data_IF_167453274261
#
_entry.id   IF_167453274261
#
_cell.length_a   1.000
_cell.length_b   1.000
_cell.length_c   1.000
_cell.angle_alpha   90.00
_cell.angle_beta   90.00
_cell.angle_gamma   90.00
#
_symmetry.space_group_name_H-M   'P 1'
#
loop_
_entity.id
_entity.type
_entity.pdbx_description
1 polymer ?
#
# COMPACT_ATOMS: atom_id res chain seq x y z
N UNK A 1 9.85 22.74 17.28
CA UNK A 1 8.56 22.83 17.54
C UNK A 1 7.81 23.01 16.27
N UNK A 2 7.73 23.92 15.02
CA UNK A 2 7.24 24.26 14.13
C UNK A 2 7.00 23.42 13.04
N UNK A 3 7.63 22.21 12.62
CA UNK A 3 7.64 21.79 11.55
C UNK A 3 7.02 19.98 11.78
N UNK A 4 6.36 19.54 11.91
CA UNK A 4 6.01 18.27 12.13
C UNK A 4 4.85 17.86 11.01
N UNK A 5 5.76 17.22 9.73
CA UNK A 5 5.34 16.87 8.33
C UNK A 5 5.13 15.05 9.21
N UNK A 6 3.47 14.45 8.35
CA UNK A 6 3.43 13.18 8.38
C UNK A 6 3.55 12.69 6.90
N UNK A 7 4.43 11.45 6.62
CA UNK A 7 4.44 10.83 5.35
C UNK A 7 3.52 9.68 5.27
N UNK A 8 2.81 9.39 4.11
CA UNK A 8 1.85 8.91 3.40
C UNK A 8 2.71 7.66 2.64
N UNK A 9 2.99 6.36 2.83
CA UNK A 9 3.32 5.25 2.03
C UNK A 9 1.70 4.90 1.45
N UNK A 10 1.46 5.31 0.34
CA UNK A 10 0.41 4.31 -0.58
C UNK A 10 0.64 3.58 -0.99
N UNK A 11 -0.34 2.42 -1.14
CA UNK A 11 -0.10 1.31 -2.19
C UNK A 11 -1.52 0.99 -3.32
N UNK A 12 -1.46 0.23 -4.17
CA UNK A 12 -2.17 0.51 -5.40
C UNK A 12 -2.98 -1.11 -5.34
N UNK A 13 -4.31 -1.21 -4.72
CA UNK A 13 -5.08 -2.60 -4.66
C UNK A 13 -5.57 -3.11 -6.12
N UNK A 14 -5.93 -4.61 -6.06
CA UNK A 14 -5.83 -5.11 -7.08
C UNK A 14 -7.39 -4.10 -8.59
N UNK A 15 -8.08 -3.63 -7.41
CA UNK A 15 -9.52 -3.31 -7.95
C UNK A 15 -10.02 -2.10 -7.66
N UNK A 16 -8.45 -1.44 -7.36
CA UNK A 16 -9.01 0.31 -7.61
C UNK A 16 -10.00 1.20 -8.37
N UNK A 17 -10.09 0.72 -9.27
CA UNK A 17 -10.87 1.89 -10.12
C UNK A 17 -11.91 1.60 -10.05
N UNK A 18 -12.80 0.59 -9.43
CA UNK A 18 -14.07 0.01 -9.17
C UNK A 18 -14.39 1.68 -8.09
N UNK A 19 -13.80 2.11 -7.76
CA UNK A 19 -14.32 2.86 -6.70
C UNK A 19 -15.15 4.08 -7.49
N UNK A 20 -16.58 4.54 -6.92
CA UNK A 20 -17.44 5.76 -7.54
C UNK A 20 -16.36 6.79 -8.10
N UNK A 21 -15.81 7.15 -7.69
CA UNK A 21 -14.27 8.16 -7.55
C UNK A 21 -14.24 7.80 -9.14
N UNK A 22 -13.86 7.08 -9.98
CA UNK A 22 -13.16 6.85 -10.87
C UNK A 22 -13.96 7.31 -12.10
N UNK A 23 -15.65 6.34 -11.83
CA UNK A 23 -16.52 6.57 -12.67
C UNK A 23 -16.95 7.73 -13.00
N UNK A 24 -16.58 8.82 -12.06
CA UNK A 24 -17.02 10.25 -12.11
C UNK A 24 -16.77 10.69 -13.85
N UNK A 25 -18.04 11.86 -14.37
CA UNK A 25 -17.52 12.43 -15.25
C UNK A 25 -16.81 13.31 -14.99
N UNK A 26 -17.01 14.16 -13.41
CA UNK A 26 -15.48 15.01 -13.13
C UNK A 26 -14.16 14.60 -13.06
N UNK A 27 -13.76 13.05 -13.26
CA UNK A 27 -12.46 12.75 -13.12
C UNK A 27 -11.16 13.54 -14.34
N UNK A 28 -10.38 14.14 -13.87
CA UNK A 28 -9.79 14.86 -14.86
C UNK A 28 -8.79 14.23 -16.11
N UNK A 29 -8.99 14.52 -17.30
CA UNK A 29 -8.27 13.42 -18.17
C UNK A 29 -6.85 13.20 -17.81
N UNK A 30 -5.79 14.00 -17.33
CA UNK A 30 -4.73 13.53 -16.19
C UNK A 30 -4.90 12.34 -15.22
N UNK A 31 -5.77 12.01 -14.51
CA UNK A 31 -6.31 11.46 -13.53
C UNK A 31 -6.24 10.11 -14.31
N UNK A 32 -7.40 10.11 -15.44
CA UNK A 32 -7.83 8.97 -16.42
C UNK A 32 -6.30 8.20 -16.78
N UNK A 33 -5.22 8.62 -17.43
CA UNK A 33 -3.87 8.76 -17.88
C UNK A 33 -3.19 8.16 -16.33
N UNK A 34 -3.50 8.61 -15.55
CA UNK A 34 -2.49 8.29 -13.95
C UNK A 34 -3.08 6.71 -13.64
N UNK A 35 -4.82 6.68 -13.72
CA UNK A 35 -5.50 5.40 -13.61
C UNK A 35 -4.92 4.05 -14.34
N UNK A 36 -4.71 4.70 -15.86
CA UNK A 36 -4.58 3.18 -16.58
C UNK A 36 -2.88 3.16 -16.54
N UNK A 37 -1.60 3.99 -16.09
CA UNK A 37 -0.64 3.80 -16.00
C UNK A 37 -0.05 2.92 -14.49
N UNK A 38 -1.07 3.17 -13.98
CA UNK A 38 -1.04 2.26 -12.20
C UNK A 38 -1.42 1.00 -11.99
N UNK A 39 -2.36 0.62 -13.21
CA UNK A 39 -3.46 -0.77 -13.91
C UNK A 39 -2.05 -1.64 -13.57
N UNK A 40 -0.58 -1.53 -14.24
CA UNK A 40 0.58 -2.17 -14.43
C UNK A 40 1.34 -1.89 -12.91
N UNK A 41 0.42 -1.74 -12.13
CA UNK A 41 1.11 -0.93 -10.61
C UNK A 41 0.10 -1.95 -9.56
N UNK A 42 -0.62 -2.82 -9.37
CA UNK A 42 -1.60 -3.66 -8.57
C UNK A 42 -0.81 -4.43 -8.12
N UNK A 43 -0.79 -4.25 -6.82
CA UNK A 43 -0.13 -5.02 -5.72
C UNK A 43 1.64 -4.69 -5.67
N UNK A 44 2.01 -4.37 -6.46
CA UNK A 44 3.43 -4.37 -6.28
C UNK A 44 4.04 -2.65 -5.92
N UNK A 45 3.13 -1.71 -6.32
CA UNK A 45 3.12 -0.52 -6.60
C UNK A 45 2.70 0.75 -5.22
N UNK A 46 3.92 1.22 -5.00
CA UNK A 46 3.73 2.17 -4.01
C UNK A 46 4.61 3.26 -4.33
N UNK A 47 4.15 4.41 -3.32
CA UNK A 47 4.47 5.87 -3.64
C UNK A 47 4.85 6.43 -1.75
N UNK A 48 5.32 7.72 -1.85
CA UNK A 48 5.40 7.97 -0.37
C UNK A 48 4.54 9.67 -1.14
N UNK A 49 4.00 10.24 0.29
CA UNK A 49 3.03 11.65 -0.42
C UNK A 49 3.37 12.11 0.93
N UNK A 50 2.88 12.95 0.64
CA UNK A 50 3.04 14.89 1.61
C UNK A 50 2.47 15.48 1.83
N UNK A 51 1.00 16.18 2.52
CA UNK A 51 0.06 16.77 2.25
C UNK A 51 0.76 18.18 2.54
N UNK A 52 2.07 17.96 3.02
CA UNK A 52 2.32 19.72 3.39
C UNK A 52 4.28 19.87 3.20
N UNK A 53 4.36 20.93 3.22
CA UNK A 53 5.58 21.00 3.31
C UNK A 53 6.52 22.18 3.97
N UNK A 54 7.51 22.44 3.84
CA UNK A 54 8.69 23.19 5.06
C UNK A 54 8.13 24.33 4.06
N UNK A 55 7.52 25.69 4.80
CA UNK A 55 7.28 27.06 4.29
C UNK A 55 5.87 26.63 3.40
N UNK A 56 4.88 26.23 3.58
CA UNK A 56 3.70 26.11 3.08
C UNK A 56 2.94 26.47 4.30
N UNK A 57 2.04 27.44 4.24
CA UNK A 57 0.58 28.17 5.13
C UNK A 57 0.15 27.56 6.42
N UNK A 58 -0.13 27.88 7.22
CA UNK A 58 -1.61 27.18 7.87
C UNK A 58 -2.67 27.31 7.01
N UNK A 59 -2.88 25.25 6.93
CA UNK A 59 -3.82 25.37 6.39
C UNK A 59 -4.23 25.52 4.77
N UNK A 60 -2.55 25.79 4.35
CA UNK A 60 -3.06 25.61 2.61
C UNK A 60 -1.65 24.92 2.39
N UNK A 61 -1.99 23.53 2.69
CA UNK A 61 -1.03 22.26 1.90
C UNK A 61 -0.98 22.02 0.84
N UNK A 62 -0.01 22.24 0.00
CA UNK A 62 0.06 21.74 -1.20
C UNK A 62 0.92 20.03 -1.45
N UNK A 63 -0.42 19.26 -1.64
CA UNK A 63 -0.01 17.19 -1.43
C UNK A 63 1.24 17.20 -2.27
N UNK A 64 2.19 16.62 -1.97
CA UNK A 64 3.19 16.32 -3.42
C UNK A 64 3.79 15.01 -3.39
N UNK A 65 3.53 13.62 -4.38
CA UNK A 65 4.52 12.86 -3.84
C UNK A 65 6.09 12.97 -4.01
N UNK A 66 6.79 12.19 -3.10
CA UNK A 66 8.08 12.65 -3.02
C UNK A 66 8.90 11.53 -3.66
N UNK A 67 8.20 11.08 -4.85
CA UNK A 67 9.00 9.92 -5.88
C UNK A 67 8.27 9.95 -7.29
N UNK A 68 8.78 9.28 -8.11
CA UNK A 68 7.46 8.29 -8.97
C UNK A 68 7.12 7.37 -8.42
N UNK A 69 6.14 6.53 -8.85
CA UNK A 69 5.24 5.66 -8.66
C UNK A 69 6.81 4.23 -8.72
N UNK A 70 7.39 3.49 -7.46
CA UNK A 70 7.69 2.49 -7.65
C UNK A 70 7.41 0.98 -7.82
N UNK A 71 7.89 0.58 -8.08
CA UNK A 71 7.47 -1.20 -7.50
C UNK A 71 8.20 -2.16 -6.85
N UNK A 72 7.51 -3.31 -6.35
CA UNK A 72 8.57 -4.24 -5.22
C UNK A 72 9.03 -4.71 -6.89
N UNK A 73 10.17 -5.30 -6.18
CA UNK A 73 11.25 -5.85 -7.09
C UNK A 73 10.73 -6.97 -7.80
N UNK A 74 10.92 -7.23 -9.09
CA UNK A 74 10.02 -8.54 -9.92
C UNK A 74 9.82 -9.91 -9.34
N UNK A 75 9.00 -10.47 -9.55
CA UNK A 75 8.33 -12.30 -8.79
C UNK A 75 7.63 -11.67 -7.14
N UNK A 76 7.86 -10.44 -6.99
CA UNK A 76 7.30 -10.18 -5.75
C UNK A 76 6.51 -9.15 -5.67
N UNK A 77 5.31 -9.47 -4.62
CA UNK A 77 4.13 -8.67 -4.39
C UNK A 77 3.65 -8.50 -3.02
N UNK A 78 2.96 -7.75 -2.44
CA UNK A 78 2.12 -7.30 -1.38
C UNK A 78 1.22 -8.52 -1.26
N UNK A 79 1.16 -9.17 -0.12
CA UNK A 79 0.19 -10.34 0.14
C UNK A 79 -1.36 -9.57 0.59
N UNK A 80 -2.53 -10.02 -0.37
CA UNK A 80 -3.74 -10.11 -0.42
C UNK A 80 -4.61 -9.64 1.01
N UNK A 81 -3.58 -10.08 2.15
CA UNK A 81 -3.96 -10.08 3.22
C UNK A 81 -4.19 -8.87 3.67
N UNK A 82 -3.39 -8.03 2.88
CA UNK A 82 -3.01 -6.13 2.80
C UNK A 82 -4.19 -5.66 3.00
N UNK A 83 -4.73 -5.90 2.10
CA UNK A 83 -6.14 -4.99 1.19
C UNK A 83 -7.61 -5.63 1.74
N UNK A 84 -7.85 -6.24 2.51
CA UNK A 84 -8.72 -6.67 3.60
C UNK A 84 -8.88 -5.36 4.08
N UNK A 85 -10.12 -5.01 5.12
CA UNK A 85 -10.65 -4.35 6.09
C UNK A 85 -9.39 -4.09 7.45
N UNK A 86 -8.80 -3.00 7.60
CA UNK A 86 -7.81 -2.79 8.26
C UNK A 86 -8.17 -3.48 10.43
N UNK A 87 -10.02 -4.02 9.91
CA UNK A 87 -10.40 -4.52 11.35
C UNK A 87 -9.88 -6.36 11.44
N UNK A 88 -9.57 -6.75 10.25
CA UNK A 88 -9.65 -8.40 9.67
C UNK A 88 -8.51 -8.29 9.80
N UNK A 89 -8.25 -9.81 11.07
CA UNK A 89 -6.73 -9.91 11.38
C UNK A 89 -6.61 -11.58 10.73
N UNK A 90 -5.38 -11.73 9.71
CA UNK A 90 -5.09 -12.93 9.29
C UNK A 90 -4.01 -13.49 10.06
N UNK A 91 -3.69 -15.25 10.26
CA UNK A 91 -2.52 -15.05 11.30
C UNK A 91 -1.97 -16.01 10.14
N UNK A 92 -0.70 -15.19 9.60
CA UNK A 92 0.24 -16.47 8.83
C UNK A 92 0.90 -17.25 9.80
N UNK A 93 0.67 -18.59 9.72
CA UNK A 93 1.35 -19.77 10.48
C UNK A 93 2.75 -19.58 10.91
N UNK A 94 3.76 -19.33 11.97
CA UNK A 94 5.33 -19.43 11.85
C UNK A 94 5.76 -20.77 12.02
N UNK A 95 4.95 -21.49 12.11
CA UNK A 95 5.67 -23.16 12.25
C UNK A 95 4.81 -24.04 11.35
N UNK A 96 5.33 -25.22 10.97
CA UNK A 96 4.15 -26.26 10.24
C UNK A 96 3.52 -26.90 11.09
N UNK A 97 3.10 -26.87 12.45
CA UNK A 97 1.83 -26.77 13.41
C UNK A 97 1.21 -26.44 13.42
N UNK A 98 0.94 -25.05 12.71
CA UNK A 98 0.05 -23.81 13.07
C UNK A 98 -0.11 -23.12 14.26
N UNK A 99 0.77 -24.03 15.00
CA UNK A 99 0.37 -23.47 16.21
C UNK A 99 0.66 -21.72 16.89
N UNK A 100 1.32 -21.28 16.23
CA UNK A 100 2.11 -20.06 16.41
C UNK A 100 1.75 -19.01 15.06
N UNK A 101 1.92 -17.50 14.61
CA UNK A 101 1.05 -16.88 14.07
C UNK A 101 1.98 -15.31 13.94
N UNK A 102 2.24 -14.80 13.13
CA UNK A 102 2.19 -13.67 12.94
C UNK A 102 0.94 -12.90 12.71
N UNK A 103 0.65 -11.80 13.04
CA UNK A 103 -0.76 -11.84 12.58
C UNK A 103 -0.56 -10.13 12.11
N UNK A 104 -1.61 -10.36 10.90
CA UNK A 104 -1.20 -9.74 9.61
C UNK A 104 -2.49 -8.94 10.05
N UNK A 105 -2.58 -8.06 9.42
CA UNK A 105 -4.01 -7.09 9.14
C UNK A 105 -4.07 -6.22 8.11
N UNK A 106 -5.21 -5.71 7.37
CA UNK A 106 -5.49 -4.93 6.22
C UNK A 106 -4.86 -3.63 6.75
N UNK A 107 -4.06 -2.88 5.54
CA UNK A 107 -3.93 -1.42 5.51
C UNK A 107 -4.99 -0.47 5.87
N UNK A 108 -4.73 0.19 6.78
CA UNK A 108 -5.24 1.31 7.42
C UNK A 108 -6.05 1.88 5.90
N UNK A 109 -7.42 2.63 5.82
CA UNK A 109 -7.51 3.07 4.48
C UNK A 109 -8.14 4.38 4.66
N UNK A 110 -8.53 5.38 3.60
CA UNK A 110 -8.75 6.41 3.44
C UNK A 110 -9.16 7.35 2.24
N UNK A 111 -9.97 8.59 2.30
CA UNK A 111 -10.58 9.22 1.36
C UNK A 111 -9.76 10.78 1.68
N UNK A 112 -9.07 10.81 2.28
CA UNK A 112 -7.87 12.11 2.83
C UNK A 112 -7.19 12.40 2.43
N UNK A 113 -6.49 11.33 1.22
CA UNK A 113 -4.88 11.37 0.34
C UNK A 113 -5.26 11.57 -1.07
N UNK A 114 -4.79 12.38 -1.52
CA UNK A 114 -5.03 12.48 -3.57
C UNK A 114 -4.20 11.14 -4.23
N UNK A 115 -4.82 10.69 -5.18
CA UNK A 115 -4.43 9.64 -5.67
C UNK A 115 -5.65 9.39 -7.38
N UNK A 116 -4.73 9.62 -8.45
CA UNK A 116 -3.52 9.06 -8.49
C UNK A 116 -2.76 9.83 -8.43
N UNK A 117 -2.63 11.54 -8.06
CA UNK A 117 -2.12 11.94 -8.22
C UNK A 117 -1.96 13.48 -7.43
N UNK A 118 -0.95 14.00 -7.28
CA UNK A 118 -1.01 15.14 -6.02
C UNK A 118 -1.81 16.00 -6.39
N UNK A 119 -1.89 16.51 -7.91
CA UNK A 119 -3.35 17.38 -8.18
C UNK A 119 -4.18 17.00 -7.93
N UNK A 120 -4.86 15.54 -7.89
CA UNK A 120 -6.06 14.99 -8.30
C UNK A 120 -7.15 15.93 -7.01
N UNK A 121 -8.22 15.96 -7.33
CA UNK A 121 -9.22 17.20 -6.04
C UNK A 121 -10.01 15.99 -5.52
N UNK A 122 -10.29 16.64 -4.53
CA UNK A 122 -11.39 16.34 -3.59
C UNK A 122 -12.98 15.75 -4.46
N UNK A 123 -13.96 14.97 -4.16
CA UNK A 123 -13.71 14.07 -3.08
C UNK A 123 -12.53 13.04 -3.53
N UNK A 124 -11.77 12.20 -2.54
CA UNK A 124 -10.90 11.70 -2.63
C UNK A 124 -11.29 9.51 -2.79
N UNK A 125 -10.60 9.50 -3.57
CA UNK A 125 -10.62 7.65 -2.74
C UNK A 125 -10.27 6.85 -2.40
N UNK A 126 -10.80 6.09 -1.26
CA UNK A 126 -10.12 5.00 -0.48
C UNK A 126 -8.76 4.38 -1.11
N UNK A 127 -7.83 5.14 -0.07
CA UNK A 127 -6.44 4.88 -0.68
C UNK A 127 -5.99 3.87 0.74
N UNK A 128 -5.58 2.43 0.40
CA UNK A 128 -4.81 1.72 1.57
C UNK A 128 -3.02 2.44 1.73
N UNK A 129 -2.84 3.08 2.82
CA UNK A 129 -1.92 3.66 3.68
C UNK A 129 -0.80 3.38 4.76
N UNK A 130 -0.08 3.66 5.05
CA UNK A 130 0.97 3.45 6.33
C UNK A 130 1.52 4.98 6.54
N UNK A 131 0.93 5.32 7.68
CA UNK A 131 1.59 6.76 8.07
C UNK A 131 2.54 6.58 9.12
N UNK A 132 3.71 7.88 8.39
CA UNK A 132 5.18 8.21 9.70
C UNK A 132 4.86 9.43 9.86
N UNK A 133 4.74 9.72 11.26
CA UNK A 133 4.84 10.68 12.25
C UNK A 133 6.06 11.76 12.02
N UNK A 134 6.38 12.83 11.97
CA UNK A 134 7.47 13.69 11.87
C UNK A 134 8.53 13.31 13.33
N UNK A 135 8.45 12.21 13.79
CA UNK A 135 9.31 11.18 14.42
C UNK A 135 9.98 9.61 13.53
N UNK A 136 9.59 9.35 12.66
CA UNK A 136 9.02 8.38 12.13
C UNK A 136 8.53 7.26 12.77
N UNK A 137 7.32 7.46 13.55
CA UNK A 137 6.51 6.73 14.40
C UNK A 137 5.41 6.26 13.63
N UNK A 138 4.87 5.00 13.38
CA UNK A 138 3.91 4.72 12.69
C UNK A 138 2.34 5.79 13.52
N UNK A 139 1.59 6.12 12.53
CA UNK A 139 0.73 7.21 13.04
C UNK A 139 -0.11 6.82 12.53
N UNK A 140 -1.88 7.13 12.16
CA UNK A 140 -3.22 7.31 11.38
C UNK A 140 -3.89 8.08 11.28
N UNK A 141 -4.52 8.51 10.16
CA UNK A 141 -5.44 9.66 10.56
C UNK A 141 -5.71 10.45 11.58
N UNK A 142 -6.35 9.26 12.44
CA UNK A 142 -7.16 9.27 13.64
C UNK A 142 -6.47 9.68 14.98
N UNK A 143 -4.99 9.09 14.47
CA UNK A 143 -3.91 9.12 15.72
C UNK A 143 -3.18 10.28 15.13
N UNK A 144 -2.83 11.01 14.20
CA UNK A 144 -1.85 11.94 13.90
C UNK A 144 -1.68 13.14 15.17
N UNK A 145 -0.86 13.77 15.59
CA UNK A 145 0.94 13.03 15.18
C UNK A 145 1.28 12.64 16.23
N UNK A 146 0.03 11.48 17.26
CA UNK A 146 0.73 10.51 18.36
C UNK A 146 0.88 9.68 17.46
N UNK A 147 1.61 8.50 17.72
CA UNK A 147 2.16 7.37 17.26
C UNK A 147 0.71 6.66 17.68
N UNK A 148 0.71 5.16 16.78
CA UNK A 148 -0.27 4.12 16.83
C UNK A 148 -0.02 3.06 17.96
N UNK A 149 -0.91 3.14 18.73
CA UNK A 149 -0.86 1.93 20.26
C UNK A 149 -1.70 0.85 20.36
N UNK A 150 -2.27 0.71 18.94
CA UNK A 150 -2.92 -0.57 18.98
C UNK A 150 -2.49 -1.51 17.69
N UNK A 151 -1.47 -2.04 17.86
CA UNK A 151 -0.32 -2.30 17.17
C UNK A 151 1.14 -1.56 17.34
N UNK A 152 1.68 -3.00 17.77
CA UNK A 152 3.36 -2.77 18.47
C UNK A 152 4.28 -2.59 16.96
N UNK A 153 3.71 -3.16 15.57
CA UNK A 153 4.36 -3.39 14.71
C UNK A 153 3.64 -3.34 13.62
N UNK A 154 4.25 -2.66 12.05
CA UNK A 154 3.03 -2.98 10.60
C UNK A 154 3.68 -4.32 10.12
N UNK A 155 2.96 -5.45 9.36
CA UNK A 155 3.69 -6.68 9.27
C UNK A 155 3.40 -6.86 7.38
N UNK A 156 3.70 -6.52 6.87
CA UNK A 156 3.52 -6.48 5.12
C UNK A 156 4.47 -7.66 4.81
N UNK A 157 3.26 -8.96 4.68
CA UNK A 157 4.11 -9.98 3.92
C UNK A 157 4.22 -9.73 2.60
N UNK A 158 5.34 -10.37 1.92
CA UNK A 158 5.57 -10.05 0.25
C UNK A 158 5.94 -11.94 0.18
N UNK A 159 4.99 -11.75 -0.91
CA UNK A 159 5.06 -13.35 -1.58
C UNK A 159 5.70 -13.27 -2.92
N UNK A 160 6.19 -14.24 -3.04
CA UNK A 160 7.02 -14.79 -4.77
C UNK A 160 6.00 -15.00 -5.71
N UNK A 161 5.72 -15.05 -6.66
CA UNK A 161 4.79 -15.10 -7.58
C UNK A 161 5.10 -14.61 -8.76
N UNK A 162 4.71 -15.36 -9.97
CA UNK A 162 5.22 -14.67 -11.33
C UNK A 162 3.58 -13.96 -11.03
N UNK A 163 3.45 -12.40 -11.33
CA UNK A 163 2.57 -11.67 -11.89
C UNK A 163 3.13 -11.19 -13.23
N UNK A 164 1.06 -10.80 -13.70
CA UNK A 164 1.12 -10.37 -15.28
C UNK A 164 -0.02 -9.89 -15.24
N UNK A 165 0.40 -8.51 -15.73
CA UNK A 165 -1.29 -7.79 -16.26
C UNK A 165 -1.60 -7.24 -17.49
N UNK A 166 -2.76 -7.79 -17.44
CA UNK A 166 -3.56 -7.59 -18.82
C UNK A 166 -3.14 -6.09 -19.90
N UNK A 167 -2.94 -6.37 -21.10
CA UNK A 167 -2.47 -5.33 -21.80
C UNK A 167 -3.46 -5.33 -22.86
N UNK A 168 -3.47 -3.90 -23.23
CA UNK A 168 -4.29 -3.25 -24.56
C UNK A 168 -3.32 -4.49 -26.19
N UNK A 169 -3.46 -4.64 -26.77
CA UNK A 169 -2.58 -5.61 -27.93
C UNK A 169 -2.27 -4.35 -29.07
N UNK A 170 -3.19 -3.19 -29.18
CA UNK A 170 -2.89 -2.31 -29.88
C UNK A 170 -2.07 -1.01 -29.67
N UNK A 171 -1.86 -0.87 -28.18
CA UNK A 171 -1.20 0.05 -27.84
C UNK A 171 -0.35 -0.01 -26.68
N UNK A 172 -0.72 -1.51 -26.43
CA UNK A 172 0.25 -2.08 -25.28
C UNK A 172 -0.02 -1.01 -23.77
N UNK A 173 -0.64 -0.58 -23.41
CA UNK A 173 -1.41 0.09 -22.36
C UNK A 173 -1.62 -1.29 -21.46
N UNK A 174 -1.94 -0.68 -20.34
CA UNK A 174 -2.22 -1.80 -19.35
C UNK A 174 -3.94 -1.97 -19.56
N UNK A 175 -4.35 -3.07 -19.07
CA UNK A 175 -6.06 -2.45 -18.72
C UNK A 175 -6.38 -2.72 -17.13
N UNK A 176 -7.05 -2.53 -17.27
CA UNK A 176 -8.38 -2.15 -16.17
C UNK A 176 -8.85 -3.54 -15.58
N UNK A 177 -7.96 -4.39 -15.58
CA UNK A 177 -8.52 -5.65 -15.17
C UNK A 177 -7.43 -6.16 -13.86
N UNK A 178 -7.96 -7.07 -13.29
CA UNK A 178 -7.06 -7.40 -11.52
C UNK A 178 -5.50 -8.27 -12.60
N UNK A 179 -4.55 -8.53 -11.56
CA UNK A 179 -3.54 -9.33 -12.18
C UNK A 179 -3.56 -10.65 -12.42
N UNK A 180 -3.18 -11.06 -12.90
CA UNK A 180 -2.95 -12.95 -13.37
C UNK A 180 -1.82 -13.38 -11.93
N UNK A 181 -2.18 -13.63 -10.66
CA UNK A 181 -0.74 -14.27 -10.30
C UNK A 181 -0.85 -15.98 -10.05
N UNK A 182 -0.10 -16.37 -10.25
CA UNK A 182 0.57 -17.66 -9.95
C UNK A 182 1.60 -17.64 -8.93
N UNK A 183 1.49 -17.83 -7.66
CA UNK A 183 2.44 -18.06 -6.38
C UNK A 183 3.34 -19.46 -6.43
N UNK A 184 4.13 -19.32 -5.91
CA UNK A 184 5.66 -20.21 -6.06
C UNK A 184 5.00 -20.79 -4.58
N UNK A 185 4.08 -21.72 -4.88
CA UNK A 185 3.89 -22.86 -3.58
C UNK A 185 4.51 -24.38 -3.70
N UNK A 186 5.25 -24.46 -2.66
CA UNK A 186 6.21 -25.90 -2.81
C UNK A 186 4.88 -26.89 -3.14
N UNK A 187 4.90 -27.88 -4.28
CA UNK A 187 4.65 -29.01 -3.79
C UNK A 187 4.22 -30.02 -2.44
N UNK A 188 2.70 -30.23 -2.40
CA UNK A 188 1.90 -30.61 -1.17
C UNK A 188 1.95 -30.16 0.10
N UNK A 189 2.05 -28.45 0.09
CA UNK A 189 1.92 -27.40 1.09
C UNK A 189 0.53 -26.63 0.00
N UNK A 190 -0.28 -26.19 1.04
CA UNK A 190 -1.14 -24.90 1.03
C UNK A 190 -0.98 -23.71 1.64
N UNK A 191 -0.09 -23.92 2.34
CA UNK A 191 0.67 -22.87 3.07
C UNK A 191 1.47 -21.78 2.33
N UNK A 192 1.11 -20.36 2.19
CA UNK A 192 1.78 -19.02 1.02
C UNK A 192 3.39 -19.29 1.84
N UNK A 193 4.35 -19.27 0.75
CA UNK A 193 5.48 -19.11 1.98
C UNK A 193 5.66 -17.30 1.72
N UNK A 194 5.33 -16.80 3.06
CA UNK A 194 5.85 -15.29 2.59
C UNK A 194 6.99 -14.85 3.33
N UNK A 195 7.95 -13.87 2.61
CA UNK A 195 8.76 -13.39 3.68
C UNK A 195 7.87 -11.83 4.39
N UNK A 196 8.14 -11.42 5.36
CA UNK A 196 7.54 -10.56 5.82
C UNK A 196 8.72 -8.85 6.12
N UNK A 197 8.21 -7.72 5.89
CA UNK A 197 9.03 -6.63 6.14
C UNK A 197 8.07 -6.58 7.24
N UNK A 198 8.75 -5.96 8.29
CA UNK A 198 8.57 -5.74 9.70
C UNK A 198 8.70 -3.99 10.17
N UNK A 199 7.79 -3.42 10.15
CA UNK A 199 8.26 -2.10 10.39
C UNK A 199 7.58 -1.54 11.57
N UNK A 200 8.82 -1.09 12.83
CA UNK A 200 8.46 -0.65 13.99
C UNK A 200 7.62 0.38 14.49
N UNK A 201 6.48 -0.11 15.02
CA UNK A 201 5.64 1.02 15.21
C UNK A 201 6.29 2.47 15.90
N UNK A 202 7.05 2.02 16.98
CA UNK A 202 8.28 3.32 17.64
C UNK A 202 9.23 4.17 16.80
N UNK A 203 9.95 3.32 15.79
CA UNK A 203 10.57 3.96 15.43
C UNK A 203 10.53 3.79 13.61
N UNK A 204 9.79 3.81 13.23
CA UNK A 204 9.71 3.14 11.23
C UNK A 204 10.58 2.53 10.83
N UNK A 205 11.59 2.09 11.83
CA UNK A 205 12.70 1.06 10.91
C UNK A 205 11.79 -0.45 10.18
N UNK A 206 11.90 -0.20 8.72
CA UNK A 206 11.87 -1.85 8.24
C UNK A 206 13.03 -2.67 8.10
N UNK A 207 12.64 -3.65 8.75
CA UNK A 207 13.70 -5.14 9.00
C UNK A 207 12.74 -6.28 8.03
N UNK A 208 13.57 -7.08 7.03
CA UNK A 208 13.20 -8.41 6.55
C UNK A 208 13.50 -9.13 8.07
N UNK A 209 12.35 -9.76 7.87
CA UNK A 209 12.07 -11.44 8.66
C UNK A 209 11.90 -12.70 7.99
N UNK A 210 12.91 -13.04 7.26
CA UNK A 210 13.08 -14.22 6.63
C UNK A 210 12.71 -15.52 7.61
N UNK A 211 11.77 -16.25 7.21
CA UNK A 211 11.61 -17.98 7.21
C UNK A 211 12.61 -18.73 6.99
N UNK A 212 13.14 -18.98 7.83
CA UNK A 212 14.08 -20.74 7.43
C UNK A 212 12.69 -21.54 6.52
N UNK A 213 13.30 -21.81 5.55
CA UNK A 213 12.79 -22.94 4.91
C UNK A 213 12.60 -23.57 5.32
N UNK A 214 11.72 -24.73 5.90
CA UNK A 214 11.86 -26.05 5.87
C UNK A 214 11.79 -27.02 4.74
#
# INVERSE_FOLDING_TARGET
>A
ISQRTTVYMIFVPTNFWEQPFFSSAALEPADRQAITNLASRQLVGYNYLALRAVGDQPGQGVPRYLSTWQALPEGTFVGLEKFQPPWEDVFAPTNAAGTAGIRIAGFFVTDRLPFPRAETRPPYPLVPYIAFNYLGQLTSFESDPEPITIRPAEYIPVAHARIAHSVDRQTGLALLEGPWIEEDVPPGTRIRTYQFIEIDALTGRARLIKRAAQ
#
